data_IF_697451897839
#
_entry.id   IF_697451897839
#
_cell.length_a   1.000
_cell.length_b   1.000
_cell.length_c   1.000
_cell.angle_alpha   90.00
_cell.angle_beta   90.00
_cell.angle_gamma   90.00
#
_symmetry.space_group_name_H-M   'P 1'
#
loop_
_entity.id
_entity.type
_entity.pdbx_description
1 polymer ?
#
# COMPACT_ATOMS: atom_id res chain seq x y z
N UNK A 1 5.32 7.43 -4.61
CA UNK A 1 4.75 6.90 -4.00
C UNK A 1 3.54 8.54 -3.73
N UNK A 2 2.38 7.93 -3.58
CA UNK A 2 0.82 8.58 -2.89
C UNK A 2 0.45 8.67 -1.22
N UNK A 3 0.55 8.58 -0.44
CA UNK A 3 0.46 8.46 1.01
C UNK A 3 -0.96 8.13 1.13
N UNK A 4 -1.52 9.28 0.48
CA UNK A 4 -3.09 9.53 1.33
C UNK A 4 -4.16 9.84 -0.44
N UNK A 5 -4.60 9.13 -0.80
CA UNK A 5 -5.07 9.60 -2.26
C UNK A 5 -6.53 10.00 -1.49
N UNK A 6 -7.08 9.23 -0.64
CA UNK A 6 -8.10 8.96 0.14
C UNK A 6 -7.88 8.57 1.49
N UNK A 7 -8.54 9.42 2.23
CA UNK A 7 -9.17 8.63 4.02
C UNK A 7 -10.49 9.12 4.23
N UNK A 8 -10.29 7.37 5.11
CA UNK A 8 -11.51 7.68 6.04
C UNK A 8 -11.45 7.33 7.21
N UNK A 9 -12.41 7.19 8.25
CA UNK A 9 -12.53 7.01 9.21
C UNK A 9 -13.93 6.43 9.64
N UNK A 10 -13.68 5.13 10.66
CA UNK A 10 -15.01 4.76 11.56
C UNK A 10 -14.97 5.09 13.05
N UNK A 11 -16.22 5.85 13.16
CA UNK A 11 -16.22 6.25 14.53
C UNK A 11 -17.47 6.39 15.12
N UNK A 12 -17.72 5.26 16.30
CA UNK A 12 -19.00 5.65 17.38
C UNK A 12 -19.18 5.59 18.81
N UNK A 13 -19.96 6.10 18.98
CA UNK A 13 -20.22 6.41 20.37
C UNK A 13 -20.20 5.34 21.57
N UNK A 14 -18.54 5.43 22.52
CA UNK A 14 -18.04 4.18 23.12
C UNK A 14 -16.94 3.24 22.20
N UNK A 15 -16.56 4.11 21.45
CA UNK A 15 -15.71 3.33 20.17
C UNK A 15 -14.35 3.15 20.07
N UNK A 16 -13.07 3.01 20.19
CA UNK A 16 -12.27 3.58 19.63
C UNK A 16 -12.01 3.68 18.12
N UNK A 17 -11.44 4.78 17.76
CA UNK A 17 -11.55 5.29 16.18
C UNK A 17 -10.72 4.09 15.38
N UNK A 18 -11.36 3.52 14.29
CA UNK A 18 -10.39 3.04 13.18
C UNK A 18 -10.23 3.76 11.77
N UNK A 19 -9.04 4.18 11.94
CA UNK A 19 -8.39 5.29 10.60
C UNK A 19 -8.05 4.20 9.50
N UNK A 20 -8.49 5.13 8.12
CA UNK A 20 -8.35 3.82 6.69
C UNK A 20 -7.69 4.75 5.84
N UNK A 21 -5.88 4.95 5.58
CA UNK A 21 -6.27 5.44 4.82
C UNK A 21 -5.48 4.86 3.06
N UNK A 22 -6.16 5.16 2.12
CA UNK A 22 -5.74 4.84 0.45
C UNK A 22 -4.28 5.54 -0.12
N UNK A 23 -3.46 4.35 0.09
CA UNK A 23 -2.27 4.68 -0.37
C UNK A 23 -1.89 4.23 -2.16
N UNK A 24 -1.15 4.87 -2.90
CA UNK A 24 -0.90 4.26 -4.36
C UNK A 24 0.46 4.54 -4.35
N UNK A 25 0.70 3.55 -4.88
CA UNK A 25 2.06 3.10 -5.02
C UNK A 25 1.88 2.82 -6.88
N UNK A 26 2.73 3.81 -7.65
CA UNK A 26 3.12 3.25 -9.07
C UNK A 26 4.57 3.64 -9.11
N UNK A 27 5.32 2.07 -9.72
CA UNK A 27 6.79 2.41 -10.11
C UNK A 27 6.79 1.06 -11.18
N UNK A 28 8.26 1.75 -12.37
CA UNK A 28 7.59 1.18 -13.53
C UNK A 28 6.32 1.30 -14.16
N UNK A 29 5.79 -0.52 -14.33
CA UNK A 29 4.09 -0.52 -15.51
C UNK A 29 3.71 -1.35 -14.00
N UNK A 30 3.67 -1.19 -13.00
CA UNK A 30 2.91 -1.58 -11.78
C UNK A 30 2.85 -0.67 -11.17
N UNK A 31 1.42 -0.21 -10.64
CA UNK A 31 0.17 -0.17 -9.76
C UNK A 31 -0.53 -0.68 -8.76
N UNK A 32 0.26 -0.33 -7.67
CA UNK A 32 -0.76 -0.46 -6.44
C UNK A 32 -1.39 0.08 -5.74
N UNK A 33 -2.90 -0.48 -5.32
CA UNK A 33 -3.24 0.22 -4.22
C UNK A 33 -3.33 -0.28 -2.89
N UNK A 34 -2.49 0.13 -1.83
CA UNK A 34 -3.09 -0.25 -0.49
C UNK A 34 -4.19 0.67 0.44
N UNK A 35 -4.19 -0.23 1.66
CA UNK A 35 -5.10 0.44 2.46
C UNK A 35 -3.93 0.49 3.60
N UNK A 36 -4.04 1.11 4.81
CA UNK A 36 -3.29 0.98 5.97
C UNK A 36 -4.40 1.39 6.90
N UNK A 37 -4.61 0.43 7.67
CA UNK A 37 -5.35 0.27 9.16
C UNK A 37 -5.11 0.63 9.90
N UNK A 38 -5.88 1.40 10.89
CA UNK A 38 -4.89 1.64 12.16
C UNK A 38 -5.90 1.66 13.15
N UNK A 39 -6.24 1.14 13.99
CA UNK A 39 -7.20 0.64 14.95
C UNK A 39 -6.83 0.52 16.73
N UNK A 40 -7.39 0.41 17.10
CA UNK A 40 -6.95 -0.38 18.63
C UNK A 40 -6.84 -1.52 18.93
N UNK A 41 -6.58 -2.64 17.89
CA UNK A 41 -7.25 -4.15 17.80
C UNK A 41 -6.23 -4.28 16.66
N UNK A 42 -5.67 -3.83 15.60
CA UNK A 42 -5.02 -3.82 13.91
C UNK A 42 -4.53 -2.83 13.99
N UNK A 43 -2.64 -2.78 13.59
CA UNK A 43 -2.31 -1.87 13.12
C UNK A 43 -1.54 -2.71 11.22
N UNK A 44 -2.09 -2.31 10.22
CA UNK A 44 -1.61 -3.41 9.02
C UNK A 44 -2.26 -2.63 7.53
N UNK A 45 -1.18 -3.22 6.90
CA UNK A 45 -1.10 -2.62 5.42
C UNK A 45 -2.16 -4.20 4.71
N UNK A 46 -3.15 -3.58 3.89
CA UNK A 46 -3.64 -4.34 3.04
C UNK A 46 -3.56 -4.16 1.58
N UNK A 47 -3.21 -5.25 0.44
CA UNK A 47 -3.75 -4.89 -0.56
C UNK A 47 -4.79 -4.99 -1.46
N UNK A 48 -5.37 -3.85 -1.78
CA UNK A 48 -6.87 -3.83 -2.16
C UNK A 48 -6.68 -4.46 -3.77
N UNK A 49 -6.06 -3.64 -4.85
CA UNK A 49 -5.98 -3.99 -6.08
C UNK A 49 -4.11 -3.77 -6.70
N UNK A 50 -4.40 -4.37 -7.51
CA UNK A 50 -2.60 -4.46 -8.28
C UNK A 50 -3.37 -4.26 -9.62
N UNK A 51 -2.47 -3.54 -11.00
CA UNK A 51 -2.57 -3.35 -12.16
C UNK A 51 -1.58 -3.05 -12.83
N UNK A 52 -1.17 -4.06 -13.75
CA UNK A 52 0.05 -4.12 -14.55
C UNK A 52 -0.50 -3.50 -15.90
N UNK A 53 0.45 -2.77 -16.38
CA UNK A 53 -0.27 -2.13 -17.60
C UNK A 53 -0.15 -3.40 -18.90
N UNK A 54 1.19 -3.92 -18.62
CA UNK A 54 1.53 -5.36 -19.73
C UNK A 54 1.50 -6.46 -18.90
N UNK A 55 -0.64 -7.05 -18.48
CA UNK A 55 -0.09 -8.20 -17.45
C UNK A 55 -0.19 -9.57 -18.28
N UNK A 56 0.54 -10.98 -17.65
CA UNK A 56 1.23 -11.92 -17.73
C UNK A 56 0.64 -12.66 -16.95
N UNK A 57 1.18 -14.05 -17.02
CA UNK A 57 0.61 -15.05 -16.07
C UNK A 57 1.04 -14.37 -14.83
N UNK A 58 0.53 -15.11 -13.95
CA UNK A 58 0.39 -14.71 -12.18
C UNK A 58 1.87 -14.87 -11.45
N UNK A 59 2.98 -15.61 -12.08
CA UNK A 59 3.83 -15.74 -11.32
C UNK A 59 4.66 -14.85 -12.34
N UNK A 60 4.94 -14.35 -13.36
CA UNK A 60 5.40 -13.51 -13.96
C UNK A 60 5.19 -11.47 -13.11
N UNK A 61 3.54 -11.76 -12.89
CA UNK A 61 2.72 -10.41 -12.29
C UNK A 61 3.68 -10.02 -10.80
N UNK A 62 3.34 -11.89 -9.76
CA UNK A 62 4.05 -11.57 -9.01
C UNK A 62 5.83 -11.18 -8.60
N UNK A 63 6.16 -11.55 -9.95
CA UNK A 63 7.37 -11.26 -9.80
C UNK A 63 7.99 -9.67 -10.29
N UNK A 64 7.18 -9.13 -11.24
CA UNK A 64 7.20 -7.61 -11.27
C UNK A 64 6.56 -7.14 -10.18
N UNK A 65 5.56 -7.17 -9.48
CA UNK A 65 5.66 -6.60 -8.64
C UNK A 65 6.55 -6.54 -7.87
N UNK A 66 7.13 -7.78 -6.94
CA UNK A 66 8.41 -7.54 -6.02
C UNK A 66 9.41 -7.14 -6.27
N UNK A 67 9.69 -7.12 -8.01
CA UNK A 67 10.85 -5.97 -8.25
C UNK A 67 10.13 -4.43 -8.11
N UNK A 68 9.56 -3.97 -8.51
CA UNK A 68 8.52 -3.07 -8.38
C UNK A 68 8.73 -2.66 -6.67
N UNK A 69 8.53 -3.06 -6.10
CA UNK A 69 8.60 -2.95 -4.82
C UNK A 69 10.01 -2.93 -4.31
N UNK A 70 10.78 -3.72 -4.48
CA UNK A 70 12.36 -3.63 -4.32
C UNK A 70 12.86 -2.63 -4.77
N UNK A 71 12.91 -1.93 -5.91
CA UNK A 71 13.29 -0.86 -6.72
C UNK A 71 12.68 0.12 -5.58
N UNK A 72 11.93 0.19 -5.80
CA UNK A 72 11.26 1.77 -4.52
C UNK A 72 11.14 1.83 -3.19
N UNK A 73 12.64 0.74 -2.68
CA UNK A 73 12.48 0.88 -0.83
C UNK A 73 13.80 1.89 -0.85
N UNK A 74 12.66 2.76 0.22
CA UNK A 74 13.76 4.10 0.70
C UNK A 74 14.73 3.39 1.29
N UNK A 75 15.81 3.88 0.71
CA UNK A 75 17.12 3.54 1.69
C UNK A 75 17.65 4.13 3.01
N UNK A 76 17.69 3.49 4.08
CA UNK A 76 17.92 3.84 5.54
C UNK A 76 18.83 5.11 5.28
N UNK A 77 19.15 6.59 5.37
CA UNK A 77 20.20 7.13 5.15
C UNK A 77 20.77 6.81 6.48
N UNK A 78 22.11 6.31 6.60
CA UNK A 78 22.78 6.10 7.60
C UNK A 78 23.60 7.22 8.00
N UNK A 79 23.27 7.71 8.94
CA UNK A 79 24.08 9.47 9.67
C UNK A 79 24.75 8.81 10.31
N UNK A 80 26.11 8.62 10.33
CA UNK A 80 27.26 8.85 10.86
C UNK A 80 27.60 10.15 11.55
#
# INVERSE_FOLDING_TARGET
MRFARNASYELDWNTTPKILLHIEFLNESVQVFFRLIMSSEEFGVELDKCIFENPSDEETNTSNLMNALNDARIQKRLTH
#
